data_IF_373447425450
#
_entry.id   IF_373447425450
#
_cell.length_a   1.000
_cell.length_b   1.000
_cell.length_c   1.000
_cell.angle_alpha   90.00
_cell.angle_beta   90.00
_cell.angle_gamma   90.00
#
_symmetry.space_group_name_H-M   'P 1'
#
loop_
_entity.id
_entity.type
_entity.pdbx_description
1 polymer ?
#
# COMPACT_ATOMS: atom_id res chain seq x y z
N UNK A 1 18.63 -6.19 9.95
CA UNK A 1 18.84 -5.57 9.28
C UNK A 1 19.89 -4.52 9.39
N UNK A 2 19.39 -3.89 10.38
CA UNK A 2 20.41 -2.22 10.54
C UNK A 2 21.79 -2.31 9.68
N UNK A 3 22.80 -3.67 10.50
CA UNK A 3 23.91 -3.57 9.81
C UNK A 3 24.11 -3.40 8.77
N UNK A 4 23.23 -4.78 7.94
CA UNK A 4 23.48 -5.00 6.38
C UNK A 4 23.31 -3.69 5.53
N UNK A 5 21.81 -2.95 5.92
CA UNK A 5 21.51 -1.70 5.52
C UNK A 5 22.41 -0.11 5.63
N UNK A 6 23.15 -0.46 6.49
CA UNK A 6 24.08 0.46 7.00
C UNK A 6 25.24 0.60 5.68
N UNK A 7 25.63 -0.94 5.65
CA UNK A 7 27.00 -1.66 4.80
C UNK A 7 26.76 -1.10 3.27
N UNK A 8 25.18 -1.36 3.08
CA UNK A 8 24.81 -0.82 1.71
C UNK A 8 24.82 0.33 1.67
N UNK A 9 24.32 1.12 2.21
CA UNK A 9 24.00 2.59 2.01
C UNK A 9 25.44 3.17 2.07
N UNK A 10 26.55 2.54 2.90
CA UNK A 10 28.24 3.45 3.07
C UNK A 10 28.55 3.02 1.59
N UNK A 11 28.20 1.59 0.70
CA UNK A 11 28.61 1.74 -0.01
C UNK A 11 28.50 2.42 -1.40
N UNK A 12 26.83 3.09 -1.67
CA UNK A 12 26.76 3.81 -2.50
C UNK A 12 27.39 5.07 -2.40
N UNK A 13 27.39 5.85 -1.45
CA UNK A 13 27.46 7.10 -0.94
C UNK A 13 29.37 7.22 -1.08
N UNK A 14 29.90 6.10 -0.78
CA UNK A 14 31.60 6.35 -0.44
C UNK A 14 32.09 6.94 1.13
N UNK A 15 30.96 8.35 1.80
CA UNK A 15 31.14 8.82 2.62
C UNK A 15 29.81 8.99 3.64
N UNK A 16 29.48 9.33 4.51
CA UNK A 16 28.79 9.40 5.46
C UNK A 16 28.39 10.82 6.23
N UNK A 17 27.96 11.95 5.54
CA UNK A 17 27.53 13.38 5.77
C UNK A 17 26.96 13.29 7.51
N UNK A 18 27.10 14.02 8.43
CA UNK A 18 26.25 14.62 9.49
C UNK A 18 24.88 14.30 9.49
N UNK A 19 24.05 15.19 8.03
CA UNK A 19 22.53 14.89 8.12
C UNK A 19 22.41 13.40 7.73
N UNK A 20 23.61 12.46 7.37
CA UNK A 20 22.70 10.89 6.42
C UNK A 20 21.71 10.43 7.69
N UNK A 21 20.17 10.18 6.97
CA UNK A 21 19.02 9.90 7.67
C UNK A 21 18.31 10.58 8.14
N UNK A 22 18.30 11.92 7.86
CA UNK A 22 17.49 12.85 7.90
C UNK A 22 16.53 13.01 7.29
N UNK A 23 15.29 12.63 7.32
CA UNK A 23 14.20 12.05 6.81
C UNK A 23 13.84 10.89 5.92
N UNK A 24 14.67 10.10 6.22
CA UNK A 24 14.14 8.40 6.05
C UNK A 24 13.59 7.86 7.17
N UNK A 25 13.24 8.44 8.20
CA UNK A 25 12.13 8.14 9.22
C UNK A 25 10.90 8.08 8.63
N UNK A 26 10.41 9.54 8.15
CA UNK A 26 9.12 9.77 7.29
C UNK A 26 9.14 9.71 6.07
N UNK A 27 10.07 9.05 5.22
CA UNK A 27 9.98 7.79 4.57
C UNK A 27 9.43 6.64 4.61
N UNK A 28 10.50 6.21 5.46
CA UNK A 28 10.07 4.47 5.77
C UNK A 28 8.62 5.03 6.73
N UNK A 29 7.67 5.53 7.33
CA UNK A 29 6.72 5.47 7.70
C UNK A 29 5.87 5.72 6.31
N UNK A 30 6.22 6.46 5.72
CA UNK A 30 5.34 6.76 4.43
C UNK A 30 5.03 5.51 3.40
N UNK A 31 6.83 5.07 3.29
CA UNK A 31 6.60 3.46 2.47
C UNK A 31 5.41 2.43 3.40
N UNK A 32 5.49 2.68 4.67
CA UNK A 32 4.89 1.44 5.22
C UNK A 32 3.01 1.69 5.16
N UNK A 33 2.54 2.90 5.25
CA UNK A 33 1.19 3.38 5.53
C UNK A 33 1.04 3.69 4.08
N UNK A 34 1.93 3.53 2.63
CA UNK A 34 1.03 3.53 1.47
C UNK A 34 1.39 2.05 0.99
N UNK A 35 2.18 1.10 1.57
CA UNK A 35 1.71 -0.24 1.40
C UNK A 35 0.77 -0.77 2.53
N UNK A 36 -0.32 -0.37 3.15
CA UNK A 36 -1.78 -0.45 3.86
C UNK A 36 -1.55 -1.04 5.10
N UNK A 37 -0.41 -1.04 5.90
CA UNK A 37 -0.21 -0.87 7.31
C UNK A 37 -0.86 0.48 8.10
N UNK A 38 -1.31 -0.55 9.26
CA UNK A 38 -2.41 0.64 9.97
C UNK A 38 -1.40 1.01 11.41
N UNK A 39 -1.29 2.21 11.34
CA UNK A 39 -0.54 3.14 12.33
C UNK A 39 -1.05 2.81 13.40
N UNK A 40 -2.31 2.44 13.77
CA UNK A 40 -3.35 2.31 14.69
C UNK A 40 -2.88 0.99 15.45
N UNK A 41 -2.41 0.50 14.59
CA UNK A 41 -2.25 -1.49 15.60
C UNK A 41 -2.80 -2.46 14.58
N UNK A 42 -3.14 -3.47 14.98
CA UNK A 42 -3.76 -4.32 14.65
C UNK A 42 -4.27 -5.21 13.07
N UNK A 43 -3.78 -4.23 12.00
CA UNK A 43 -4.07 -4.80 10.86
C UNK A 43 -2.64 -4.11 9.66
N UNK A 44 -1.51 -5.32 8.99
CA UNK A 44 -1.43 -4.87 8.06
C UNK A 44 -0.72 -5.69 7.63
N UNK A 45 -0.61 -6.19 5.90
CA UNK A 45 0.99 -7.34 5.53
C UNK A 45 1.76 -6.38 5.14
N UNK A 46 3.18 -7.65 5.34
CA UNK A 46 4.64 -7.25 5.30
C UNK A 46 4.75 -7.29 3.82
N UNK A 47 4.09 -7.80 2.90
CA UNK A 47 3.40 -7.53 1.51
C UNK A 47 3.57 -6.29 0.73
N UNK A 48 2.65 -5.70 1.49
CA UNK A 48 2.38 -4.25 1.31
C UNK A 48 3.34 -3.44 1.42
N UNK A 49 4.02 -3.34 2.90
CA UNK A 49 5.01 -2.43 3.16
C UNK A 49 6.20 -2.32 2.41
N UNK A 50 6.28 -3.46 1.84
CA UNK A 50 7.99 -3.95 1.02
C UNK A 50 7.50 -3.04 -0.82
N UNK A 51 6.36 -3.66 -1.27
CA UNK A 51 5.45 -3.05 -2.18
C UNK A 51 5.83 -1.62 -2.39
N UNK A 52 5.07 -1.22 -1.12
CA UNK A 52 5.55 0.49 -1.08
C UNK A 52 6.27 0.99 -0.64
N UNK A 53 7.48 0.62 -0.49
CA UNK A 53 9.20 1.19 -0.30
C UNK A 53 9.82 1.02 -1.25
N UNK A 54 9.14 -0.37 -2.07
CA UNK A 54 9.78 -0.29 -3.77
C UNK A 54 9.19 0.90 -4.74
N UNK A 55 8.33 1.38 -4.47
CA UNK A 55 6.85 1.77 -5.14
C UNK A 55 7.90 3.17 -5.12
N UNK A 56 8.15 3.75 -3.86
CA UNK A 56 9.18 5.09 -3.51
C UNK A 56 9.61 5.27 -3.90
N UNK A 57 11.08 4.17 -4.07
CA UNK A 57 12.02 4.22 -4.42
C UNK A 57 12.33 4.50 -5.67
N UNK A 58 11.52 4.26 -6.80
CA UNK A 58 11.36 3.97 -7.94
C UNK A 58 10.49 5.36 -8.42
N UNK A 59 10.16 6.05 -7.88
CA UNK A 59 9.87 7.34 -7.94
C UNK A 59 11.00 8.20 -7.72
N UNK A 60 11.54 8.50 -6.58
CA UNK A 60 12.53 9.14 -6.36
C UNK A 60 13.82 8.97 -7.70
N UNK A 61 13.73 7.91 -8.06
CA UNK A 61 14.51 7.53 -9.04
C UNK A 61 14.00 8.42 -10.64
N UNK A 62 12.88 8.21 -10.45
CA UNK A 62 12.22 8.96 -12.06
C UNK A 62 12.26 10.17 -11.97
N UNK A 63 12.46 11.01 -10.73
CA UNK A 63 12.36 12.37 -10.65
C UNK A 63 13.66 12.95 -10.97
N UNK A 64 14.42 11.99 -10.00
CA UNK A 64 16.35 12.56 -10.77
C UNK A 64 16.11 12.48 -12.00
N UNK A 65 15.91 11.88 -12.70
CA UNK A 65 15.58 11.52 -14.17
C UNK A 65 15.07 12.88 -15.06
N UNK A 66 14.48 13.09 -14.46
CA UNK A 66 13.70 14.43 -14.95
C UNK A 66 14.32 16.07 -14.53
N UNK A 67 15.78 15.95 -14.11
CA UNK A 67 16.52 16.86 -13.93
C UNK A 67 16.74 18.09 -13.65
N UNK A 68 15.35 18.59 -12.60
CA UNK A 68 15.25 19.44 -11.93
C UNK A 68 16.16 20.18 -10.82
N UNK A 69 16.06 21.72 -11.11
CA UNK A 69 17.34 22.55 -10.33
C UNK A 69 17.16 22.47 -8.69
N UNK A 70 18.13 22.50 -8.17
CA UNK A 70 18.72 21.92 -6.93
C UNK A 70 17.89 22.97 -5.89
N UNK A 71 17.48 23.83 -6.04
CA UNK A 71 16.65 24.79 -5.10
C UNK A 71 15.72 24.61 -4.91
N UNK A 72 14.51 24.33 -5.95
CA UNK A 72 13.49 23.73 -5.05
C UNK A 72 12.94 22.60 -5.67
N UNK A 73 13.99 21.71 -5.87
CA UNK A 73 14.22 20.56 -6.50
C UNK A 73 13.49 19.61 -5.37
N UNK A 74 13.65 19.42 -4.35
CA UNK A 74 12.86 18.57 -3.20
C UNK A 74 11.46 18.87 -3.44
N UNK A 75 11.04 20.07 -3.66
CA UNK A 75 9.55 20.36 -3.25
C UNK A 75 9.05 19.98 -4.85
N UNK A 76 9.54 20.26 -5.99
CA UNK A 76 8.91 19.90 -6.92
C UNK A 76 9.14 18.45 -7.33
N UNK A 77 10.15 17.71 -6.90
CA UNK A 77 9.96 16.67 -7.09
C UNK A 77 9.28 16.03 -6.39
N UNK A 78 8.63 16.41 -4.86
CA UNK A 78 7.75 15.74 -3.93
C UNK A 78 6.13 16.10 -4.50
N UNK A 79 6.05 17.58 -5.16
CA UNK A 79 4.99 17.71 -6.12
C UNK A 79 4.84 16.71 -7.35
N UNK A 80 6.04 16.54 -8.42
CA UNK A 80 5.63 15.35 -9.12
C UNK A 80 5.42 14.04 -9.22
N UNK A 81 5.80 13.81 -7.58
CA UNK A 81 5.75 12.16 -6.93
C UNK A 81 4.43 11.96 -6.61
N UNK A 82 3.64 13.60 -6.12
CA UNK A 82 2.12 13.13 -5.63
C UNK A 82 1.41 13.27 -6.98
N UNK A 83 1.58 14.29 -8.09
CA UNK A 83 0.82 14.10 -9.31
C UNK A 83 0.79 12.35 -10.05
N UNK A 84 1.97 12.32 -10.03
CA UNK A 84 2.48 10.81 -10.43
C UNK A 84 1.35 9.86 -9.83
N UNK A 85 1.71 9.42 -8.53
CA UNK A 85 1.22 8.75 -7.18
C UNK A 85 -0.25 8.64 -7.39
N UNK A 86 -1.12 9.74 -7.45
CA UNK A 86 -2.35 9.98 -7.74
C UNK A 86 -2.90 9.69 -8.59
N UNK A 87 -1.99 9.98 -10.19
CA UNK A 87 -2.54 9.29 -11.40
C UNK A 87 -2.83 8.25 -11.10
N UNK A 88 -1.82 7.47 -11.19
CA UNK A 88 -1.32 6.14 -11.26
C UNK A 88 -2.20 5.34 -10.03
N UNK A 89 -2.80 6.19 -8.96
CA UNK A 89 -3.47 5.20 -7.78
C UNK A 89 -4.89 5.71 -7.95
N UNK A 90 -5.14 6.53 -8.81
CA UNK A 90 -7.05 6.38 -9.31
C UNK A 90 -7.34 5.51 -10.28
N UNK A 91 -5.60 5.46 -11.41
CA UNK A 91 -5.88 4.42 -12.07
C UNK A 91 -5.62 2.98 -11.76
N UNK A 92 -4.98 2.74 -10.71
CA UNK A 92 -5.37 1.32 -10.09
C UNK A 92 -6.47 1.45 -9.59
N UNK A 93 -6.68 2.40 -8.53
CA UNK A 93 -7.63 1.89 -7.97
C UNK A 93 -9.52 1.72 -8.98
N UNK A 94 -9.28 2.30 -10.44
CA UNK A 94 -10.11 1.91 -11.25
C UNK A 94 -9.79 0.34 -11.67
N UNK A 95 -8.95 0.05 -11.29
CA UNK A 95 -8.41 -1.28 -11.91
C UNK A 95 -9.14 -2.26 -10.97
N UNK A 96 -8.99 -1.77 -9.62
CA UNK A 96 -8.62 -3.12 -8.71
C UNK A 96 -10.74 -3.54 -8.03
N UNK A 97 -11.21 -1.89 -8.75
CA UNK A 97 -12.85 -2.07 -8.33
C UNK A 97 -13.65 -3.36 -9.21
N UNK A 98 -12.88 -3.56 -10.42
CA UNK A 98 -13.18 -4.98 -11.16
C UNK A 98 -12.77 -6.34 -10.42
N UNK A 99 -11.39 -6.13 -10.06
CA UNK A 99 -10.71 -7.55 -9.27
C UNK A 99 -11.45 -7.97 -7.66
N UNK A 100 -12.26 -6.86 -7.24
CA UNK A 100 -12.63 -7.15 -5.98
C UNK A 100 -13.96 -7.70 -6.22
N UNK A 101 -15.10 -7.80 -6.99
CA UNK A 101 -15.98 -8.82 -7.15
C UNK A 101 -15.63 -9.94 -7.45
N UNK A 102 -14.75 -10.09 -7.95
CA UNK A 102 -14.45 -11.47 -8.58
C UNK A 102 -13.82 -12.56 -7.18
N UNK A 103 -13.47 -12.17 -5.75
CA UNK A 103 -12.93 -12.20 -5.10
C UNK A 103 -14.05 -12.28 -4.01
N UNK A 104 -15.21 -11.61 -4.06
CA UNK A 104 -16.15 -12.13 -3.42
C UNK A 104 -17.42 -13.03 -4.25
N UNK A 105 -17.14 -13.30 -5.17
CA UNK A 105 -17.71 -14.34 -5.99
C UNK A 105 -17.46 -15.65 -5.54
N UNK A 106 -16.01 -15.95 -5.31
CA UNK A 106 -15.52 -16.87 -5.15
C UNK A 106 -15.93 -17.92 -3.80
N UNK A 107 -16.25 -17.00 -2.57
CA UNK A 107 -16.44 -17.25 -1.12
C UNK A 107 -17.93 -17.35 -0.90
N UNK A 108 -19.00 -17.28 -1.77
CA UNK A 108 -20.69 -17.84 -1.73
C UNK A 108 -20.67 -18.64 -2.50
N UNK A 109 -20.29 -19.97 -1.07
CA UNK A 109 -21.03 -20.82 -1.14
C UNK A 109 -23.02 -20.32 -0.99
N UNK A 110 -23.68 -20.57 -1.42
CA UNK A 110 -24.94 -20.32 -0.83
C UNK A 110 -25.47 -20.74 0.16
N UNK A 111 -25.55 -20.28 1.09
CA UNK A 111 -26.13 -20.62 2.47
C UNK A 111 -27.28 -21.38 2.34
N UNK A 112 -27.32 -22.99 2.90
CA UNK A 112 -27.76 -24.11 2.82
C UNK A 112 -29.52 -23.39 2.70
N UNK A 113 -30.23 -23.72 2.19
CA UNK A 113 -31.36 -22.85 1.98
C UNK A 113 -32.27 -23.73 3.06
N UNK A 114 -32.60 -22.79 4.33
CA UNK A 114 -33.36 -23.53 5.30
C UNK A 114 -35.23 -23.47 4.94
N UNK A 115 -35.24 -24.48 4.41
CA UNK A 115 -36.86 -25.58 4.02
C UNK A 115 -37.43 -25.33 5.79
N UNK A 116 -38.56 -24.09 5.82
CA UNK A 116 -39.08 -23.61 6.99
C UNK A 116 -39.51 -24.92 7.46
N UNK A 117 -38.91 -25.19 8.68
CA UNK A 117 -39.38 -26.72 9.30
C UNK A 117 -40.80 -26.07 9.89
N UNK A 118 -42.06 -27.18 9.38
CA UNK A 118 -43.15 -27.44 9.84
C UNK A 118 -43.78 -26.02 10.94
N UNK A 119 -44.80 -25.34 10.60
CA UNK A 119 -45.90 -24.85 11.12
C UNK A 119 -47.26 -26.04 11.25
N UNK A 120 -47.39 -27.14 12.16
CA UNK A 120 -48.13 -27.58 13.01
C UNK A 120 -49.98 -26.73 12.53
N UNK A 121 -50.77 -27.49 11.74
CA UNK A 121 -51.66 -27.08 11.84
C UNK A 121 -52.71 -28.65 11.71
N UNK A 122 -52.02 -29.39 13.22
CA UNK A 122 -53.12 -30.56 13.60
C UNK A 122 -54.35 -29.93 14.49
N UNK A 123 -55.44 -29.61 13.66
CA UNK A 123 -56.73 -29.93 14.92
C UNK A 123 -57.98 -29.07 13.53
N UNK A 124 -58.48 -30.31 13.04
CA UNK A 124 -59.42 -30.02 12.05
C UNK A 124 -59.65 -31.76 11.81
N UNK A 125 -60.44 -32.45 12.97
CA UNK A 125 -61.41 -32.51 13.88
C UNK A 125 -62.65 -33.16 12.65
N UNK A 126 -63.05 -34.32 12.87
CA UNK A 126 -64.20 -35.08 12.89
C UNK A 126 -64.13 -35.58 11.40
#
# INVERSE_FOLDING_TARGET
>A
MAALAGIVFASQIGFIPNQTGTGLEMKAIAACVLGGISLLGGSGAIIGAVLGAWFLTQIDSVLVLLRIPAWWNDFIAGLVLLAVLVFDGRLRCALERNLRRQKYARFMTPPPSVKPASSGKKREAA
#
